data_IF_027009386292
#
_entry.id   IF_027009386292
#
_cell.length_a   1.000
_cell.length_b   1.000
_cell.length_c   1.000
_cell.angle_alpha   90.00
_cell.angle_beta   90.00
_cell.angle_gamma   90.00
#
_symmetry.space_group_name_H-M   'P 1'
#
loop_
_entity.id
_entity.type
_entity.pdbx_description
1 polymer ?
#
# COMPACT_ATOMS: atom_id res chain seq x y z
N UNK A 1 0.39 1.39 -1.75
CA UNK A 1 0.02 2.02 -3.68
C UNK A 1 -0.80 3.41 -3.29
N UNK A 2 -0.29 4.43 -3.72
CA UNK A 2 -0.72 6.02 -3.55
C UNK A 2 -1.57 6.36 -5.42
N UNK A 3 -0.97 5.74 -5.94
CA UNK A 3 -1.45 6.17 -7.38
C UNK A 3 -0.58 7.23 -7.78
N UNK A 4 0.31 7.74 -7.24
CA UNK A 4 1.76 8.65 -8.36
C UNK A 4 2.51 7.80 -8.78
N UNK A 5 2.83 8.12 -10.21
CA UNK A 5 4.04 7.60 -11.10
C UNK A 5 4.67 6.40 -10.23
N UNK A 6 5.40 6.79 -9.44
CA UNK A 6 6.65 5.72 -8.59
C UNK A 6 5.74 4.92 -7.91
N UNK A 7 4.73 4.90 -7.66
CA UNK A 7 3.97 3.32 -6.87
C UNK A 7 3.70 2.48 -8.12
N UNK A 8 2.99 3.33 -9.36
CA UNK A 8 3.00 2.35 -10.67
C UNK A 8 3.82 1.77 -10.92
N UNK A 9 5.21 2.26 -10.80
CA UNK A 9 6.63 1.88 -11.58
C UNK A 9 7.02 0.91 -10.49
N UNK A 10 6.35 0.48 -8.94
CA UNK A 10 7.03 0.14 -8.30
C UNK A 10 5.91 -0.92 -8.45
N UNK A 11 4.93 -1.01 -8.56
CA UNK A 11 3.83 -1.76 -8.65
C UNK A 11 4.29 -3.32 -10.23
N UNK A 12 4.85 -2.50 -11.21
CA UNK A 12 5.21 -3.11 -12.79
C UNK A 12 6.33 -3.58 -12.44
N UNK A 13 7.68 -3.49 -11.48
CA UNK A 13 8.78 -3.62 -11.12
C UNK A 13 8.18 -5.01 -9.83
N UNK A 14 7.24 -5.12 -8.89
CA UNK A 14 7.07 -6.14 -8.28
C UNK A 14 5.99 -7.31 -9.20
N UNK A 15 5.11 -6.76 -10.24
CA UNK A 15 4.74 -7.98 -11.45
C UNK A 15 6.16 -8.83 -11.68
N UNK A 16 6.94 -7.97 -12.27
CA UNK A 16 8.54 -8.55 -13.24
C UNK A 16 8.98 -9.57 -12.38
N UNK A 17 9.22 -9.15 -11.20
CA UNK A 17 10.04 -9.87 -9.74
C UNK A 17 8.93 -11.46 -9.00
N UNK A 18 8.25 -11.09 -9.34
CA UNK A 18 7.26 -11.93 -8.97
C UNK A 18 6.84 -12.61 -9.81
N UNK A 19 6.73 -12.54 -10.94
CA UNK A 19 6.93 -13.88 -12.13
C UNK A 19 8.21 -14.34 -12.67
N UNK A 20 9.26 -13.31 -12.29
CA UNK A 20 10.80 -14.24 -12.34
C UNK A 20 11.12 -15.21 -11.17
N UNK A 21 10.51 -14.96 -10.28
CA UNK A 21 10.56 -15.57 -9.01
C UNK A 21 9.84 -16.60 -8.74
N UNK A 22 8.47 -16.66 -8.87
CA UNK A 22 7.31 -17.18 -8.86
C UNK A 22 6.47 -17.08 -7.85
N UNK A 23 6.46 -15.70 -7.35
CA UNK A 23 6.36 -15.38 -6.21
C UNK A 23 4.64 -15.22 -5.96
N UNK A 24 4.26 -14.99 -4.73
CA UNK A 24 2.86 -13.96 -4.59
C UNK A 24 2.89 -12.73 -4.53
N UNK A 25 2.31 -12.22 -4.97
CA UNK A 25 1.84 -10.71 -4.82
C UNK A 25 0.97 -9.90 -3.76
N UNK A 26 1.45 -9.25 -3.24
CA UNK A 26 0.35 -8.65 -2.47
C UNK A 26 0.35 -6.59 -2.38
N UNK A 27 -0.71 -6.35 -3.63
CA UNK A 27 -0.92 -4.75 -3.91
C UNK A 27 -1.82 -4.22 -2.39
N UNK A 28 -0.88 -3.08 -1.81
CA UNK A 28 -1.66 -2.80 -0.49
C UNK A 28 -1.58 -1.56 -0.60
N UNK A 29 -2.77 -0.43 -0.35
CA UNK A 29 -3.34 0.42 -0.15
C UNK A 29 -3.27 0.66 1.09
N UNK A 30 -2.57 1.73 1.91
CA UNK A 30 -3.42 2.37 3.33
C UNK A 30 -3.92 3.40 3.22
N UNK A 31 -5.06 3.78 3.59
CA UNK A 31 -5.78 5.24 4.04
C UNK A 31 -5.33 5.58 5.86
N UNK A 32 -4.57 6.41 5.35
CA UNK A 32 -4.54 7.05 7.05
C UNK A 32 -5.79 7.79 7.27
N UNK A 33 -6.35 7.40 8.82
CA UNK A 33 -7.02 7.97 9.72
C UNK A 33 -6.75 8.28 10.69
N UNK A 34 -6.88 10.07 10.51
CA UNK A 34 -6.58 11.24 11.75
C UNK A 34 -7.61 10.35 12.71
N UNK A 35 -8.61 9.93 12.25
CA UNK A 35 -9.76 9.46 13.79
C UNK A 35 -9.04 8.51 14.08
N UNK A 36 -8.59 9.01 15.71
CA UNK A 36 -8.27 8.45 16.95
C UNK A 36 -9.93 7.05 17.53
N UNK A 37 -10.28 6.22 16.13
CA UNK A 37 -10.78 5.27 16.79
C UNK A 37 -10.09 3.87 17.39
N UNK A 38 -10.12 3.68 18.91
CA UNK A 38 -9.47 2.50 19.28
C UNK A 38 -10.11 1.58 18.89
N UNK A 39 -11.23 1.31 18.05
CA UNK A 39 -11.81 -0.06 17.51
C UNK A 39 -11.61 -0.60 16.41
N UNK A 40 -10.47 0.13 15.10
CA UNK A 40 -10.35 -0.11 14.13
C UNK A 40 -9.58 -1.80 13.47
N UNK A 41 -9.18 -2.64 14.64
CA UNK A 41 -8.85 -3.63 14.44
C UNK A 41 -9.92 -4.14 13.07
N UNK A 42 -10.85 -4.51 13.40
CA UNK A 42 -12.18 -5.04 12.25
C UNK A 42 -13.34 -3.72 12.41
N UNK A 43 -12.85 -2.40 11.38
CA UNK A 43 -13.86 -1.70 11.29
C UNK A 43 -15.67 -2.35 9.88
N UNK A 44 -16.78 -2.41 11.55
CA UNK A 44 -17.57 -3.04 10.74
C UNK A 44 -18.16 -1.44 10.63
N UNK A 45 -18.20 -1.15 9.22
CA UNK A 45 -18.07 0.06 8.52
C UNK A 45 -19.87 -0.04 8.77
N UNK A 46 -20.72 -0.79 8.81
CA UNK A 46 -21.59 -0.65 9.36
C UNK A 46 -22.22 0.35 10.73
N UNK A 47 -21.17 0.18 11.49
CA UNK A 47 -21.47 0.68 12.62
C UNK A 47 -21.03 2.24 12.46
N UNK A 48 -20.38 2.89 11.51
CA UNK A 48 -19.43 4.23 11.95
C UNK A 48 -20.84 5.40 11.78
N UNK A 49 -21.02 6.35 12.18
CA UNK A 49 -21.66 7.31 11.59
C UNK A 49 -21.81 8.00 10.19
N UNK A 50 -23.13 8.16 10.10
CA UNK A 50 -23.36 8.41 8.37
C UNK A 50 -22.27 9.38 7.83
N UNK A 51 -22.00 10.57 8.14
CA UNK A 51 -21.11 11.59 7.44
C UNK A 51 -19.77 10.54 7.47
N UNK A 52 -19.21 9.89 8.42
CA UNK A 52 -18.01 8.97 8.58
C UNK A 52 -18.21 7.85 7.64
N UNK A 53 -18.71 7.41 7.61
CA UNK A 53 -19.27 6.42 7.03
C UNK A 53 -18.81 6.17 4.93
N UNK A 54 -19.54 7.43 4.93
CA UNK A 54 -19.36 8.09 3.69
C UNK A 54 -18.15 8.37 3.13
N UNK A 55 -17.02 9.19 3.80
CA UNK A 55 -15.65 9.31 3.87
C UNK A 55 -14.80 8.24 3.89
N UNK A 56 -14.96 7.06 5.07
CA UNK A 56 -14.14 6.13 4.82
C UNK A 56 -14.61 5.54 3.67
N UNK A 57 -15.78 4.87 3.46
CA UNK A 57 -16.06 4.28 2.02
C UNK A 57 -15.35 4.95 0.50
N UNK A 58 -15.92 6.15 0.69
CA UNK A 58 -15.13 6.71 -0.93
C UNK A 58 -13.65 6.94 -0.59
N UNK A 59 -12.96 6.70 0.42
CA UNK A 59 -11.31 6.89 0.54
C UNK A 59 -11.02 5.41 0.32
N UNK A 60 -12.32 4.06 0.40
CA UNK A 60 -11.74 2.55 0.53
C UNK A 60 -11.75 2.15 -1.38
N UNK A 61 -12.82 2.76 -1.47
CA UNK A 61 -12.93 2.84 -3.29
C UNK A 61 -12.42 3.49 -4.28
N UNK A 62 -11.56 4.33 -3.36
CA UNK A 62 -10.28 5.26 -4.11
C UNK A 62 -8.93 4.18 -3.82
N UNK A 63 -8.92 3.74 -2.99
CA UNK A 63 -7.68 2.52 -2.39
C UNK A 63 -8.06 1.47 -3.58
N UNK A 64 -8.82 0.98 -3.70
CA UNK A 64 -8.93 0.17 -4.16
C UNK A 64 -8.64 0.09 -5.69
N UNK A 65 -9.17 1.11 -6.55
CA UNK A 65 -8.57 1.40 -7.68
C UNK A 65 -7.29 1.23 -8.02
N UNK A 66 -6.38 1.94 -7.20
CA UNK A 66 -4.91 1.70 -7.38
C UNK A 66 -4.39 0.40 -7.27
N UNK A 67 -5.31 -0.47 -6.27
CA UNK A 67 -4.38 -1.82 -6.02
C UNK A 67 -5.06 -2.72 -7.12
N UNK A 68 -5.69 -2.56 -7.98
CA UNK A 68 -6.76 -2.95 -9.04
C UNK A 68 -5.89 -2.86 -10.09
N UNK A 69 -5.36 -1.73 -10.19
CA UNK A 69 -4.38 -1.06 -11.37
C UNK A 69 -3.31 -2.34 -11.17
N UNK A 70 -2.81 -2.72 -10.53
CA UNK A 70 -1.69 -3.40 -10.35
C UNK A 70 -2.17 -4.99 -11.07
N UNK A 71 -3.23 -5.37 -10.06
CA UNK A 71 -3.77 -6.70 -10.38
C UNK A 71 -4.12 -6.36 -12.12
N UNK A 72 -5.08 -5.80 -12.91
CA UNK A 72 -5.16 -5.76 -13.57
C UNK A 72 -3.88 -5.76 -14.65
N UNK A 73 -2.36 -5.08 -14.66
CA UNK A 73 -1.23 -5.32 -14.97
C UNK A 73 -0.78 -6.49 -14.97
N UNK A 74 -0.93 -7.05 -14.43
CA UNK A 74 -0.34 -8.60 -14.02
C UNK A 74 -1.49 -9.87 -14.53
N UNK A 75 -3.31 -9.33 -15.04
CA UNK A 75 -3.76 -10.01 -15.99
C UNK A 75 -3.27 -11.00 -17.01
N UNK A 76 -2.19 -10.24 -17.42
CA UNK A 76 -1.77 -11.31 -18.96
C UNK A 76 -0.26 -12.20 -18.27
N UNK A 77 -0.11 -12.27 -17.02
CA UNK A 77 0.92 -13.40 -16.06
C UNK A 77 0.13 -14.36 -15.56
N UNK A 78 0.99 -15.33 -15.37
CA UNK A 78 1.06 -16.32 -14.35
C UNK A 78 0.55 -16.08 -13.22
N UNK A 79 0.70 -14.90 -12.46
CA UNK A 79 0.58 -14.73 -11.13
C UNK A 79 -0.56 -14.29 -10.36
N UNK A 80 -0.72 -14.82 -9.02
CA UNK A 80 -1.57 -14.60 -8.45
C UNK A 80 -1.39 -13.23 -7.80
N UNK A 81 -1.94 -12.02 -7.80
CA UNK A 81 -2.04 -10.84 -7.15
C UNK A 81 -3.30 -10.77 -6.44
N UNK A 82 -2.65 -10.39 -4.55
CA UNK A 82 -3.95 -10.17 -3.59
C UNK A 82 -3.99 -8.76 -3.59
N UNK A 83 -5.14 -8.30 -3.46
CA UNK A 83 -5.15 -6.68 -3.40
C UNK A 83 -5.96 -6.34 -1.79
N UNK A 84 -5.49 -5.46 -1.30
CA UNK A 84 -5.44 -5.33 0.09
C UNK A 84 -5.25 -4.02 0.41
N UNK A 85 -6.86 -3.32 1.01
CA UNK A 85 -7.22 -2.19 1.55
C UNK A 85 -6.89 -2.27 3.35
N UNK A 86 -6.02 -1.34 3.80
CA UNK A 86 -6.32 -1.45 5.03
C UNK A 86 -6.37 0.46 5.29
N UNK A 87 -7.26 0.54 6.25
CA UNK A 87 -7.34 1.74 7.42
C UNK A 87 -6.17 1.72 8.68
N UNK A 88 -5.31 2.60 9.10
CA UNK A 88 -4.93 2.57 9.72
C UNK A 88 -5.00 4.29 10.67
N UNK A 89 -5.14 3.54 11.98
CA UNK A 89 -5.62 5.09 12.95
C UNK A 89 -3.46 5.49 13.45
N UNK A 90 -2.31 4.69 12.82
CA UNK A 90 -0.92 5.36 13.07
C UNK A 90 -0.73 5.71 11.87
N UNK A 91 0.64 5.53 11.76
CA UNK A 91 1.45 6.69 10.91
C UNK A 91 1.35 5.32 9.27
N UNK A 92 1.18 6.03 8.01
CA UNK A 92 1.01 4.54 6.84
C UNK A 92 2.64 3.99 7.20
N UNK A 93 3.99 4.36 7.29
CA UNK A 93 5.01 3.87 7.05
C UNK A 93 4.58 2.41 9.06
N UNK A 94 4.23 3.04 9.85
CA UNK A 94 3.95 1.52 10.49
C UNK A 94 2.94 1.16 9.58
N UNK A 95 2.08 1.11 9.55
CA UNK A 95 1.01 0.16 8.76
C UNK A 95 1.27 -0.76 7.28
N UNK A 96 2.28 -0.21 7.22
CA UNK A 96 3.02 -1.17 6.00
C UNK A 96 4.23 -1.92 6.09
N UNK A 97 4.73 -1.79 7.67
CA UNK A 97 6.06 -2.74 7.98
C UNK A 97 4.70 -3.22 9.04
N UNK A 98 3.99 -3.30 9.93
CA UNK A 98 3.58 -4.01 10.74
C UNK A 98 2.83 -5.32 9.66
N UNK A 99 1.97 -4.46 8.64
CA UNK A 99 1.00 -5.74 7.70
C UNK A 99 2.32 -6.55 6.77
N UNK A 100 3.07 -6.14 6.44
CA UNK A 100 4.65 -6.53 5.63
C UNK A 100 5.10 -7.91 7.03
N UNK A 101 5.58 -7.52 8.34
CA UNK A 101 5.73 -8.45 9.60
C UNK A 101 4.79 -9.67 9.81
N UNK A 102 3.14 -8.81 9.87
CA UNK A 102 2.12 -9.77 10.38
C UNK A 102 1.56 -10.79 9.15
N UNK A 103 1.85 -10.53 7.68
CA UNK A 103 1.73 -11.53 6.79
C UNK A 103 3.47 -12.46 6.56
N UNK A 104 4.41 -11.95 7.01
CA UNK A 104 5.39 -12.49 6.84
C UNK A 104 6.23 -12.00 5.47
N UNK A 105 6.15 -11.11 4.66
CA UNK A 105 6.44 -10.88 3.33
C UNK A 105 8.08 -10.56 3.32
N UNK A 106 8.42 -11.16 2.24
CA UNK A 106 9.85 -11.60 2.37
C UNK A 106 10.62 -9.89 1.75
N UNK A 107 9.93 -9.62 1.15
CA UNK A 107 10.26 -8.02 0.09
C UNK A 107 9.31 -7.28 0.13
N UNK A 108 9.58 -5.75 0.84
CA UNK A 108 8.66 -4.33 0.41
C UNK A 108 9.10 -4.29 -0.99
N UNK A 109 8.25 -4.16 -1.86
CA UNK A 109 8.57 -2.94 -3.30
C UNK A 109 7.62 -1.59 -3.13
N UNK A 110 8.45 -0.64 -3.04
CA UNK A 110 7.91 0.67 -2.83
C UNK A 110 8.13 2.15 -3.89
N UNK A 111 7.26 3.00 -4.32
CA UNK A 111 8.18 3.96 -5.18
C UNK A 111 8.57 4.76 -3.99
N UNK A 112 9.75 5.52 -4.57
CA UNK A 112 10.78 6.39 -4.21
C UNK A 112 9.87 7.41 -3.40
N UNK A 113 8.71 8.36 -4.58
CA UNK A 113 8.34 9.56 -4.27
C UNK A 113 6.77 9.07 -3.90
N UNK A 114 6.09 9.61 -3.11
CA UNK A 114 4.01 9.51 -3.53
C UNK A 114 3.90 10.95 -4.30
N UNK A 115 2.60 11.42 -4.09
CA UNK A 115 1.72 12.42 -4.87
C UNK A 115 2.20 13.73 -4.35
N UNK A 116 2.87 13.85 -3.51
CA UNK A 116 3.46 15.20 -3.16
C UNK A 116 4.72 16.16 -3.71
N UNK A 117 5.25 14.77 -4.31
CA UNK A 117 6.18 14.61 -5.10
C UNK A 117 6.83 15.93 -5.06
N UNK A 118 7.30 16.52 -4.34
CA UNK A 118 8.56 17.37 -3.64
C UNK A 118 10.04 17.33 -4.17
N UNK A 119 10.52 17.96 -5.99
CA UNK A 119 11.30 17.34 -6.74
C UNK A 119 12.64 17.65 -6.28
N UNK A 120 12.76 18.28 -4.93
CA UNK A 120 13.89 18.42 -4.46
C UNK A 120 14.61 17.04 -3.62
N UNK A 121 13.32 16.19 -2.81
CA UNK A 121 14.06 14.77 -2.36
C UNK A 121 14.07 13.65 -3.00
N UNK A 122 15.21 13.14 -2.56
CA UNK A 122 15.67 11.75 -3.44
C UNK A 122 14.73 10.89 -2.88
N UNK A 123 14.12 11.02 -1.54
CA UNK A 123 13.31 9.78 -1.59
C UNK A 123 12.28 10.41 -0.41
N UNK A 124 11.36 10.19 -0.71
CA UNK A 124 9.71 10.28 0.09
C UNK A 124 9.73 9.80 1.50
N UNK A 125 9.15 10.76 2.34
CA UNK A 125 8.88 10.18 4.47
C UNK A 125 8.79 8.93 4.27
N UNK A 126 7.53 8.31 3.04
CA UNK A 126 6.69 6.97 3.32
C UNK A 126 8.14 5.77 3.29
N UNK A 127 8.95 6.05 1.87
CA UNK A 127 9.61 5.29 1.73
C UNK A 127 10.90 5.05 2.16
N UNK A 128 11.57 6.65 2.88
CA UNK A 128 12.49 6.81 4.16
C UNK A 128 12.30 6.07 5.00
N UNK A 129 10.72 5.62 5.70
CA UNK A 129 10.77 5.62 7.00
C UNK A 129 10.56 3.82 6.56
N UNK A 130 9.89 3.34 5.86
CA UNK A 130 10.01 1.94 5.49
C UNK A 130 10.97 1.13 5.18
N UNK A 131 12.14 2.05 5.04
CA UNK A 131 13.49 1.20 4.38
C UNK A 131 14.08 1.43 5.73
N UNK A 132 13.70 2.44 6.76
CA UNK A 132 14.18 2.29 7.97
C UNK A 132 13.79 0.81 9.29
N UNK A 133 12.42 0.88 8.54
CA UNK A 133 11.78 0.06 9.74
C UNK A 133 11.38 -1.24 9.37
N UNK A 134 11.35 -1.71 8.14
CA UNK A 134 10.92 -3.03 7.77
C UNK A 134 11.95 -4.42 8.15
N UNK A 135 11.62 -5.07 8.96
CA UNK A 135 11.91 -6.33 8.74
C UNK A 135 12.56 -6.97 7.66
N UNK A 136 12.30 -6.72 6.38
CA UNK A 136 12.38 -7.22 5.21
C UNK A 136 13.52 -6.52 4.24
N UNK A 137 13.95 -6.50 3.08
CA UNK A 137 14.51 -6.01 2.21
C UNK A 137 13.49 -5.41 1.39
N UNK A 138 14.57 -3.70 1.45
CA UNK A 138 13.12 -2.85 0.84
C UNK A 138 13.59 -2.56 -0.75
N UNK A 139 12.78 -2.70 -1.48
CA UNK A 139 13.21 -2.15 -3.30
C UNK A 139 12.43 -0.70 -3.39
N UNK A 140 13.40 -0.10 -3.69
CA UNK A 140 12.93 1.51 -3.60
C UNK A 140 12.56 1.93 -5.45
N UNK A 141 11.92 2.36 -5.67
CA UNK A 141 11.42 2.14 -7.42
C UNK A 141 11.37 3.95 -7.77
N UNK A 142 11.95 3.91 -8.84
CA UNK A 142 11.73 5.78 -9.04
C UNK A 142 11.09 6.00 -10.14
#
# INVERSE_FOLDING_TARGET
MDGSKASLNAGNQAIDLAKKHQAELTALYVIPSDIRYDYLEDVDTARLPGPLKGTVMSAMEGGQKYVDAVKQNASETSISVRTDVVISSTSVVKAIVEYAEGKKMDLIVIGSKGMSGLKRMLLGSIASGVVTYAHCPVLVVK
#
